data_IF_417221698481
#
_entry.id   IF_417221698481
#
_cell.length_a   1.000
_cell.length_b   1.000
_cell.length_c   1.000
_cell.angle_alpha   90.00
_cell.angle_beta   90.00
_cell.angle_gamma   90.00
#
_symmetry.space_group_name_H-M   'P 1'
#
loop_
_entity.id
_entity.type
_entity.pdbx_description
1 polymer ?
#
# COMPACT_ATOMS: atom_id res chain seq x y z
N UNK A 1 7.29 -20.52 0.16
CA UNK A 1 6.80 -19.89 0.12
C UNK A 1 6.36 -18.71 0.25
N UNK A 2 7.10 -18.35 -0.22
CA UNK A 2 6.75 -17.06 0.45
C UNK A 2 6.88 -15.93 -0.49
N UNK A 3 5.75 -16.08 -0.73
CA UNK A 3 5.56 -14.69 -1.15
C UNK A 3 6.70 -13.69 -1.34
N UNK A 4 6.87 -12.71 -2.19
CA UNK A 4 7.97 -11.54 -2.21
C UNK A 4 7.35 -9.90 -1.33
N UNK A 5 8.28 -9.78 -0.67
CA UNK A 5 7.78 -9.10 0.28
C UNK A 5 7.45 -7.55 -0.34
N UNK A 6 6.50 -6.89 0.07
CA UNK A 6 6.50 -5.38 -0.78
C UNK A 6 7.83 -4.66 -0.11
N UNK A 7 8.27 -4.07 -0.81
CA UNK A 7 9.58 -3.24 -0.88
C UNK A 7 8.75 -1.82 -0.22
N UNK A 8 9.84 -1.38 0.24
CA UNK A 8 9.60 0.45 0.93
C UNK A 8 9.03 1.12 0.05
N UNK A 9 9.85 0.74 -1.25
CA UNK A 9 9.49 1.68 -1.90
C UNK A 9 7.75 1.65 -2.89
N UNK A 10 7.63 0.56 -2.67
CA UNK A 10 6.33 -0.21 -2.94
C UNK A 10 4.89 0.09 -2.02
N UNK A 11 5.29 -0.08 -1.14
CA UNK A 11 4.43 0.74 0.11
C UNK A 11 4.15 2.13 0.12
N UNK A 12 5.35 2.85 0.02
CA UNK A 12 4.92 3.90 -0.37
C UNK A 12 4.30 4.68 -1.34
N UNK A 13 4.64 3.52 -2.68
CA UNK A 13 3.73 4.37 -3.56
C UNK A 13 1.99 3.80 -2.98
N UNK A 14 1.83 2.84 -2.72
CA UNK A 14 0.75 2.32 -2.18
C UNK A 14 -0.16 3.32 -1.40
N UNK A 15 0.77 3.63 -0.69
CA UNK A 15 0.25 5.01 1.01
C UNK A 15 0.03 6.06 -0.14
N UNK A 16 0.40 6.40 -1.26
CA UNK A 16 0.18 7.64 -1.59
C UNK A 16 -1.27 7.45 -2.30
N UNK A 17 -1.05 6.61 -3.44
CA UNK A 17 -2.30 6.24 -3.84
C UNK A 17 -3.45 6.20 -3.36
N UNK A 18 -2.94 5.74 -1.94
CA UNK A 18 -4.56 5.68 -1.18
C UNK A 18 -5.25 6.78 -0.53
N UNK A 19 -4.13 8.06 -0.43
CA UNK A 19 -4.05 8.96 0.22
C UNK A 19 -5.15 10.19 -1.12
N UNK A 20 -5.03 9.17 -2.15
CA UNK A 20 -6.16 10.09 -3.47
C UNK A 20 -4.92 10.60 -4.55
N UNK A 21 -3.88 10.35 -4.37
CA UNK A 21 -2.74 11.10 -5.70
C UNK A 21 -2.96 10.30 -6.81
N UNK A 22 -2.96 10.60 -8.00
CA UNK A 22 -2.68 10.33 -9.14
C UNK A 22 -1.16 9.57 -9.57
N UNK A 23 -1.15 8.84 -10.38
CA UNK A 23 0.13 8.40 -10.73
C UNK A 23 1.29 9.21 -11.22
N UNK A 24 0.69 10.26 -11.78
CA UNK A 24 1.57 11.95 -12.23
C UNK A 24 1.98 12.25 -11.16
N UNK A 25 0.92 12.35 -9.87
CA UNK A 25 1.12 13.01 -8.78
C UNK A 25 2.20 12.72 -8.11
N UNK A 26 1.76 11.27 -7.74
CA UNK A 26 3.38 10.48 -6.90
C UNK A 26 3.87 10.35 -7.86
N UNK A 27 4.53 10.33 -9.11
CA UNK A 27 5.70 10.44 -9.70
C UNK A 27 6.26 12.11 -9.57
N UNK A 28 5.61 12.67 -9.50
CA UNK A 28 5.98 14.36 -8.71
C UNK A 28 6.68 13.98 -7.35
N UNK A 29 5.95 13.48 -6.55
CA UNK A 29 6.65 13.84 -5.23
C UNK A 29 7.74 12.77 -4.97
N UNK A 30 7.87 11.61 -5.86
CA UNK A 30 8.60 10.65 -5.69
C UNK A 30 9.98 10.88 -6.07
N UNK A 31 9.78 11.81 -7.42
CA UNK A 31 11.06 12.15 -8.07
C UNK A 31 11.04 11.20 -9.31
N UNK A 32 10.06 10.19 -9.14
CA UNK A 32 10.65 9.26 -10.55
C UNK A 32 9.59 9.29 -12.02
N UNK A 33 9.71 8.65 -12.69
CA UNK A 33 8.72 8.85 -13.73
C UNK A 33 7.64 8.20 -13.80
N UNK A 34 6.71 8.85 -14.60
CA UNK A 34 5.04 7.83 -14.51
C UNK A 34 5.32 6.52 -14.66
N UNK A 35 5.91 5.84 -15.69
CA UNK A 35 6.31 4.86 -16.40
C UNK A 35 6.81 3.94 -14.92
N UNK A 36 7.93 4.87 -14.31
CA UNK A 36 8.20 3.90 -12.77
C UNK A 36 7.33 3.70 -12.30
N UNK A 37 6.66 4.42 -12.03
CA UNK A 37 5.28 4.95 -10.86
C UNK A 37 4.55 3.35 -11.25
N UNK A 38 4.05 3.25 -12.57
CA UNK A 38 3.29 2.55 -13.21
C UNK A 38 4.05 1.45 -12.48
N UNK A 39 5.13 0.81 -13.40
CA UNK A 39 6.12 -0.55 -12.92
C UNK A 39 5.76 -1.07 -11.68
N UNK A 40 5.90 0.27 -10.88
CA UNK A 40 5.51 -0.25 -9.30
C UNK A 40 4.23 -0.66 -9.09
N UNK A 41 3.16 -0.33 -8.88
CA UNK A 41 2.20 -1.13 -8.90
C UNK A 41 1.39 -1.85 -9.84
N UNK A 42 2.46 -2.33 -10.99
CA UNK A 42 2.19 -3.85 -11.67
C UNK A 42 2.96 -4.99 -10.76
N UNK A 43 4.28 -4.65 -9.71
CA UNK A 43 4.92 -5.18 -9.37
C UNK A 43 4.01 -5.78 -8.25
N UNK A 44 3.34 -4.82 -7.41
CA UNK A 44 2.58 -5.01 -6.64
C UNK A 44 0.85 -5.99 -6.79
N UNK A 45 0.74 -5.68 -8.00
CA UNK A 45 -0.16 -6.47 -8.68
C UNK A 45 0.07 -7.81 -8.63
N UNK A 46 0.92 -8.20 -9.28
CA UNK A 46 1.15 -9.27 -9.31
C UNK A 46 1.85 -10.31 -7.93
N UNK A 47 2.65 -9.28 -7.15
CA UNK A 47 2.94 -9.91 -5.27
C UNK A 47 1.72 -9.98 -4.93
N UNK A 48 0.77 -9.24 -4.83
CA UNK A 48 -0.59 -9.61 -4.13
C UNK A 48 -1.47 -10.46 -4.80
N UNK A 49 -1.35 -10.69 -6.02
CA UNK A 49 -2.17 -11.42 -6.43
C UNK A 49 -3.88 -10.80 -7.12
N UNK A 50 -3.28 -9.17 -7.01
CA UNK A 50 -4.99 -8.64 -7.11
C UNK A 50 -5.03 -8.32 -8.64
N UNK A 51 -5.74 -7.68 -9.09
CA UNK A 51 -6.58 -7.41 -10.77
C UNK A 51 -6.52 -5.39 -10.62
N UNK A 52 -6.85 -5.04 -9.71
CA UNK A 52 -7.43 -3.82 -9.60
C UNK A 52 -7.67 -3.09 -8.18
N UNK A 53 -7.90 -1.90 -8.27
CA UNK A 53 -7.49 -0.67 -6.82
C UNK A 53 -8.49 -1.47 -6.16
N UNK A 54 -9.29 -1.48 -6.19
CA UNK A 54 -10.61 -1.97 -4.84
C UNK A 54 -9.77 -2.90 -4.31
N UNK A 55 -9.19 -4.22 -4.93
CA UNK A 55 -8.48 -5.34 -4.57
C UNK A 55 -7.31 -4.62 -3.70
N UNK A 56 -6.69 -3.96 -4.24
CA UNK A 56 -5.58 -3.27 -3.32
C UNK A 56 -6.12 -2.73 -1.93
N UNK A 57 -7.31 -1.93 -2.39
CA UNK A 57 -7.38 -0.68 -0.78
C UNK A 57 -8.04 -2.31 -0.24
N UNK A 58 -8.48 -3.35 -0.26
CA UNK A 58 -9.26 -4.59 0.09
C UNK A 58 -7.59 -4.82 1.33
N UNK A 59 -6.69 -4.95 0.37
CA UNK A 59 -5.67 -5.92 1.04
C UNK A 59 -5.41 -4.56 1.77
N UNK A 60 -5.26 -3.86 1.83
CA UNK A 60 -4.55 -2.27 2.72
C UNK A 60 -4.84 -2.79 3.99
N UNK A 61 -6.52 -3.09 3.93
CA UNK A 61 -7.02 -2.86 4.61
C UNK A 61 -6.92 -3.99 5.78
N UNK A 62 -6.95 -5.17 4.98
CA UNK A 62 -6.89 -6.39 6.20
C UNK A 62 -5.42 -6.51 6.30
N UNK A 63 -4.39 -5.95 5.45
CA UNK A 63 -3.30 -6.69 6.14
C UNK A 63 -2.21 -5.28 6.93
N UNK A 64 -2.69 -4.30 6.46
CA UNK A 64 -1.88 -2.95 7.00
C UNK A 64 -2.71 -1.96 8.23
N UNK A 65 -3.83 -1.68 7.61
CA UNK A 65 -4.61 -0.94 8.64
C UNK A 65 -5.38 -1.28 9.65
N UNK A 66 -5.50 -2.57 9.56
CA UNK A 66 -6.61 -3.57 10.30
C UNK A 66 -5.56 -3.97 11.43
N UNK A 67 -3.86 -4.40 11.45
CA UNK A 67 -3.09 -4.63 12.26
C UNK A 67 -2.81 -3.21 12.88
N UNK A 68 -2.99 -2.43 12.61
CA UNK A 68 -2.31 -0.91 12.76
C UNK A 68 -3.65 -0.74 14.25
N UNK A 69 -5.19 -0.89 13.82
CA UNK A 69 -5.81 -0.87 14.62
C UNK A 69 -5.61 -1.97 15.82
N UNK A 70 -5.82 -2.94 15.41
CA UNK A 70 -5.30 -3.83 16.86
C UNK A 70 -4.12 -3.72 17.70
N UNK A 71 -2.97 -3.10 16.89
CA UNK A 71 -1.99 -2.44 17.74
C UNK A 71 -2.69 -1.36 18.91
N UNK A 72 -3.44 -0.71 18.50
CA UNK A 72 -3.93 0.97 18.69
C UNK A 72 -4.82 -0.12 19.94
N UNK A 73 -5.67 -0.79 19.89
CA UNK A 73 -6.57 -1.23 20.84
C UNK A 73 -5.87 -1.53 22.20
N UNK A 74 -5.07 -2.59 21.57
CA UNK A 74 -4.17 -3.14 23.09
C UNK A 74 -3.56 -2.05 23.66
N UNK A 75 -2.89 -1.36 22.62
CA UNK A 75 -1.96 -0.17 23.15
C UNK A 75 -3.19 0.65 24.79
N UNK A 76 -4.16 0.90 24.44
CA UNK A 76 -5.32 1.66 24.73
C UNK A 76 -5.95 1.25 25.79
N UNK A 77 -6.23 -0.12 25.87
CA UNK A 77 -6.45 -0.89 26.62
C UNK A 77 -7.11 -0.88 27.75
N UNK A 78 -7.14 -0.23 27.33
CA UNK A 78 -7.77 0.30 28.18
C UNK A 78 -8.34 0.43 29.20
N UNK A 79 -8.16 0.46 29.34
CA UNK A 79 -9.07 0.88 30.12
C UNK A 79 -9.77 0.88 30.85
N UNK A 80 -9.85 0.77 31.33
CA UNK A 80 -10.60 0.83 31.85
C UNK A 80 -10.77 1.28 32.15
#
# INVERSE_FOLDING_TARGET
MQSTPITKTEDLVIRLKLQGLSRKEIAGVTGRSTGTIQRHFQNVYVKLQIQNEIELYNWYVENILDINIRQLLQTKAVPA
#
